data_IF_228226808387
#
_entry.id   IF_228226808387
#
_cell.length_a   1.000
_cell.length_b   1.000
_cell.length_c   1.000
_cell.angle_alpha   90.00
_cell.angle_beta   90.00
_cell.angle_gamma   90.00
#
_symmetry.space_group_name_H-M   'P 1'
#
loop_
_entity.id
_entity.type
_entity.pdbx_description
1 polymer ?
#
# COMPACT_ATOMS: atom_id res chain seq x y z
N UNK A 1 6.23 7.86 20.81
CA UNK A 1 5.70 6.74 20.27
C UNK A 1 4.82 7.11 19.38
N UNK A 2 3.55 6.80 18.50
CA UNK A 2 2.37 6.45 18.16
C UNK A 2 1.50 6.22 18.84
N UNK A 3 0.69 6.47 19.98
CA UNK A 3 -0.40 5.78 20.53
C UNK A 3 -1.16 5.35 19.76
N UNK A 4 -1.51 6.07 18.65
CA UNK A 4 -2.65 5.57 17.60
C UNK A 4 -2.69 4.60 16.44
N UNK A 5 -0.94 4.30 16.65
CA UNK A 5 -0.30 3.56 15.39
C UNK A 5 -1.58 3.00 14.77
N UNK A 6 -1.99 1.81 15.57
CA UNK A 6 -3.04 0.56 15.24
C UNK A 6 -4.46 0.97 14.21
N UNK A 7 -4.70 2.34 15.16
CA UNK A 7 -5.75 3.13 14.19
C UNK A 7 -5.82 3.42 12.95
N UNK A 8 -4.50 4.06 13.07
CA UNK A 8 -4.02 5.05 12.08
C UNK A 8 -3.90 4.07 10.49
N UNK A 9 -2.99 2.36 11.25
CA UNK A 9 -2.81 1.76 10.02
C UNK A 9 -3.99 0.56 9.70
N UNK A 10 -4.90 0.42 10.35
CA UNK A 10 -5.88 -0.39 9.56
C UNK A 10 -7.19 0.77 8.93
N UNK A 11 -6.85 2.04 9.62
CA UNK A 11 -7.63 3.19 8.29
C UNK A 11 -7.36 3.37 7.10
N UNK A 12 -5.87 3.32 6.90
CA UNK A 12 -5.14 3.36 5.84
C UNK A 12 -5.25 2.42 4.91
N UNK A 13 -4.72 0.66 5.70
CA UNK A 13 -5.47 -0.30 4.62
C UNK A 13 -6.76 -0.24 4.23
N UNK A 14 -7.65 -0.11 5.11
CA UNK A 14 -9.13 0.12 4.60
C UNK A 14 -9.20 1.18 3.41
N UNK A 15 -8.61 2.35 3.17
CA UNK A 15 -8.52 3.52 2.37
C UNK A 15 -7.66 2.82 1.27
N UNK A 16 -6.27 2.45 1.59
CA UNK A 16 -5.84 2.20 0.17
C UNK A 16 -6.52 1.09 -0.56
N UNK A 17 -6.82 -0.25 0.02
CA UNK A 17 -7.35 -1.05 -1.16
C UNK A 17 -8.55 -0.82 -1.39
N UNK A 18 -9.57 0.03 -0.69
CA UNK A 18 -11.04 0.74 -0.96
C UNK A 18 -10.78 1.85 -2.85
N UNK A 19 -9.98 2.16 -2.69
CA UNK A 19 -9.14 3.12 -3.38
C UNK A 19 -8.29 2.38 -4.81
N UNK A 20 -7.64 1.31 -4.90
CA UNK A 20 -6.85 0.49 -5.74
C UNK A 20 -8.22 -0.34 -6.01
N UNK A 21 -9.33 -0.64 -5.76
CA UNK A 21 -10.10 -1.57 -6.27
C UNK A 21 -11.06 -1.05 -7.32
N UNK A 22 -11.31 0.40 -6.75
CA UNK A 22 -12.12 1.37 -7.16
C UNK A 22 -11.85 2.73 -8.47
N UNK A 23 -10.80 3.15 -8.32
CA UNK A 23 -10.09 4.53 -8.66
C UNK A 23 -7.93 4.31 -8.70
N UNK A 24 -7.24 3.50 -8.99
CA UNK A 24 -6.34 3.21 -8.90
C UNK A 24 -5.39 4.46 -9.09
N UNK A 25 -5.84 5.36 -10.08
CA UNK A 25 -4.99 6.84 -9.86
C UNK A 25 -5.47 7.66 -8.44
N UNK A 26 -5.97 7.58 -7.89
CA UNK A 26 -6.73 8.44 -6.83
C UNK A 26 -5.26 7.98 -5.50
N UNK A 27 -4.94 6.65 -5.50
CA UNK A 27 -4.13 6.64 -4.77
C UNK A 27 -2.65 7.22 -4.96
N UNK A 28 -2.49 8.05 -5.87
CA UNK A 28 -1.52 9.66 -5.81
C UNK A 28 -1.59 9.90 -4.05
N UNK A 29 -3.09 10.27 -3.47
CA UNK A 29 -2.78 11.03 -2.29
C UNK A 29 -1.83 10.57 -1.20
N UNK A 30 -2.16 9.00 -1.22
CA UNK A 30 -0.81 8.81 0.04
C UNK A 30 0.34 8.40 0.15
N UNK A 31 0.88 9.32 -1.39
CA UNK A 31 2.15 9.42 -1.14
C UNK A 31 3.02 10.79 -2.09
N UNK A 32 4.25 10.77 -2.05
CA UNK A 32 4.92 12.28 -1.78
C UNK A 32 6.20 11.92 -2.84
N UNK A 33 7.10 13.12 -2.96
CA UNK A 33 7.91 12.97 -3.82
C UNK A 33 9.18 11.87 -3.58
N UNK A 34 9.40 11.60 -2.32
CA UNK A 34 9.75 10.92 -1.39
C UNK A 34 9.80 9.99 -1.16
N UNK A 35 8.56 8.93 -1.56
CA UNK A 35 7.66 7.77 -1.36
C UNK A 35 8.31 6.73 -2.26
N UNK A 36 8.75 5.81 -1.99
CA UNK A 36 8.89 4.47 -2.61
C UNK A 36 8.10 3.58 -3.13
N UNK A 37 8.00 2.85 -3.88
CA UNK A 37 7.38 1.77 -4.07
C UNK A 37 8.33 0.57 -4.75
N UNK A 38 8.14 -0.87 -4.35
CA UNK A 38 8.88 -1.82 -5.05
C UNK A 38 7.29 -3.16 -5.18
N UNK A 39 7.45 -3.09 -6.22
CA UNK A 39 5.98 -3.81 -6.63
C UNK A 39 6.64 -5.16 -7.59
N UNK A 40 6.52 -6.07 -7.13
CA UNK A 40 7.44 -7.44 -7.65
C UNK A 40 8.88 -7.12 -8.09
N UNK A 41 9.29 -6.50 -7.13
CA UNK A 41 10.78 -6.27 -7.54
C UNK A 41 11.12 -5.12 -8.24
N UNK A 42 10.34 -4.37 -8.77
CA UNK A 42 10.07 -3.40 -9.64
C UNK A 42 9.96 -1.99 -9.03
N UNK A 43 10.95 -1.16 -8.75
CA UNK A 43 11.27 -0.04 -7.90
C UNK A 43 10.77 0.88 -8.86
N UNK A 44 10.04 2.17 -8.12
CA UNK A 44 9.46 3.70 -8.91
C UNK A 44 9.38 4.40 -6.96
N UNK A 45 10.31 5.55 -7.54
CA UNK A 45 10.45 6.56 -6.55
C UNK A 45 9.30 7.72 -7.03
N UNK A 46 9.01 8.49 -6.01
CA UNK A 46 8.22 9.58 -6.14
C UNK A 46 6.60 9.30 -6.69
N UNK A 47 5.77 10.16 -6.32
CA UNK A 47 4.49 9.85 -6.52
C UNK A 47 4.17 9.63 -7.63
N UNK A 48 4.71 10.24 -9.29
CA UNK A 48 4.26 10.76 -10.20
C UNK A 48 4.68 9.05 -10.59
N UNK A 49 6.11 8.26 -10.44
CA UNK A 49 6.19 7.00 -10.96
C UNK A 49 5.34 6.27 -10.38
N UNK A 50 5.28 6.26 -9.20
CA UNK A 50 4.53 4.69 -8.37
C UNK A 50 3.04 5.25 -8.85
N UNK A 51 1.99 5.94 -9.25
CA UNK A 51 1.00 6.11 -10.22
C UNK A 51 1.16 5.46 -11.52
N UNK A 52 2.36 5.83 -11.98
CA UNK A 52 2.44 5.26 -13.68
C UNK A 52 2.32 4.50 -13.56
N UNK A 53 3.49 3.39 -12.51
CA UNK A 53 3.86 2.11 -12.46
C UNK A 53 2.50 1.36 -11.97
N UNK A 54 1.58 1.57 -11.41
CA UNK A 54 0.67 0.73 -10.65
C UNK A 54 -0.65 1.23 -11.85
N UNK A 55 -1.02 2.32 -12.64
CA UNK A 55 -2.18 2.29 -14.03
C UNK A 55 -0.78 1.58 -15.24
N UNK A 56 0.21 0.75 -15.10
CA UNK A 56 0.99 0.28 -15.90
C UNK A 56 0.43 -1.43 -16.11
N UNK A 57 -0.31 -1.39 -14.83
CA UNK A 57 -0.56 -2.71 -14.69
C UNK A 57 -1.81 -3.78 -15.72
N UNK A 58 -1.63 -4.48 -16.54
CA UNK A 58 -2.55 -4.30 -17.27
C UNK A 58 -3.87 -5.21 -17.39
N UNK A 59 -4.18 -5.37 -15.96
CA UNK A 59 -6.04 -5.72 -14.97
C UNK A 59 -6.62 -4.53 -15.81
N UNK A 60 -7.82 -5.00 -16.04
CA UNK A 60 -9.43 -3.99 -15.64
C UNK A 60 -9.56 -3.55 -14.73
N UNK A 61 -10.31 -4.88 -13.74
CA UNK A 61 -10.40 -4.81 -12.42
C UNK A 61 -9.40 -5.54 -11.79
N UNK A 62 -9.94 -5.17 -10.52
CA UNK A 62 -8.99 -5.70 -9.25
C UNK A 62 -9.69 -5.51 -7.89
N UNK A 63 -10.37 -6.73 -7.78
CA UNK A 63 -10.47 -7.32 -5.75
C UNK A 63 -9.54 -7.42 -4.95
N UNK A 64 -9.31 -6.67 -3.44
CA UNK A 64 -8.63 -7.30 -2.87
C UNK A 64 -9.46 -7.59 -1.43
N UNK A 65 -9.32 -8.86 -1.12
CA UNK A 65 -9.38 -9.47 -0.04
C UNK A 65 -8.84 -9.48 1.10
N UNK A 66 -8.66 -9.08 2.27
CA UNK A 66 -7.85 -8.59 3.41
C UNK A 66 -8.07 -9.52 4.40
N UNK A 67 -6.65 -10.53 5.08
CA UNK A 67 -7.11 -11.48 5.77
C UNK A 67 -6.28 -10.99 6.78
N UNK A 68 -5.28 -10.38 7.02
CA UNK A 68 -4.58 -9.69 8.13
C UNK A 68 -3.80 -8.42 7.87
N UNK A 69 -3.57 -7.73 9.01
CA UNK A 69 -2.99 -6.30 8.68
C UNK A 69 -2.52 -6.39 10.25
N UNK A 70 -1.38 -6.18 10.12
CA UNK A 70 -0.83 -5.80 11.49
C UNK A 70 -0.10 -4.37 11.38
N UNK A 71 0.21 -3.79 12.39
CA UNK A 71 0.49 -2.26 12.49
C UNK A 71 1.40 -2.34 14.01
N UNK A 72 2.87 -1.45 13.59
CA UNK A 72 3.33 -1.31 14.66
C UNK A 72 3.95 0.07 14.81
N UNK A 73 4.26 0.63 16.39
CA UNK A 73 4.62 2.00 16.12
C UNK A 73 6.11 2.31 15.16
N UNK A 74 6.63 3.49 14.52
CA UNK A 74 7.81 3.43 14.17
C UNK A 74 8.56 4.37 14.18
N UNK A 75 9.69 5.00 13.72
CA UNK A 75 10.27 6.07 13.77
C UNK A 75 9.92 7.08 14.02
N UNK A 76 9.83 8.66 14.54
CA UNK A 76 9.64 9.71 13.76
C UNK A 76 7.93 9.70 14.05
N UNK A 77 7.19 8.76 14.63
CA UNK A 77 5.93 8.59 15.03
C UNK A 77 5.10 7.94 14.08
N UNK A 78 6.18 7.33 13.20
CA UNK A 78 5.59 6.65 11.74
C UNK A 78 4.56 5.29 12.15
N UNK A 79 4.17 4.61 11.29
CA UNK A 79 3.08 3.60 11.61
C UNK A 79 4.15 2.37 10.72
N UNK A 80 4.33 1.31 11.14
CA UNK A 80 4.92 0.05 10.53
C UNK A 80 3.83 -0.93 9.97
N UNK A 81 2.90 -1.29 8.91
CA UNK A 81 1.99 -2.24 8.53
C UNK A 81 1.97 -2.91 7.64
N UNK A 82 1.70 -4.65 7.84
CA UNK A 82 1.91 -5.38 7.55
C UNK A 82 0.85 -6.47 6.89
N UNK A 83 0.37 -6.47 5.46
CA UNK A 83 -0.46 -7.14 5.44
C UNK A 83 -0.22 -8.55 4.21
N UNK A 84 -1.72 -8.77 4.74
CA UNK A 84 -1.81 -10.13 3.77
C UNK A 84 -2.98 -10.57 3.53
N UNK A 85 -3.09 -10.85 2.35
CA UNK A 85 -4.51 -10.97 1.51
C UNK A 85 -4.50 -11.88 0.33
N UNK A 86 -5.64 -11.69 -0.59
CA UNK A 86 -6.25 -12.13 -1.90
C UNK A 86 -6.21 -11.27 -2.34
N UNK A 87 -6.06 -11.35 -3.56
CA UNK A 87 -6.34 -10.41 -4.65
C UNK A 87 -6.91 -11.05 -5.64
N UNK A 88 -8.12 -10.95 -6.51
CA UNK A 88 -8.57 -11.39 -7.94
C UNK A 88 -7.87 -10.21 -8.70
N UNK A 89 -7.42 -10.95 -9.90
CA UNK A 89 -7.24 -9.31 -11.08
C UNK A 89 -8.29 -9.81 -12.17
N UNK A 90 -9.49 -9.17 -12.57
CA UNK A 90 -10.85 -9.58 -14.42
C UNK A 90 -11.30 -11.19 -13.91
N UNK A 91 -10.58 -12.11 -14.51
CA UNK A 91 -11.23 -13.65 -14.49
C UNK A 91 -10.31 -14.45 -14.22
N UNK A 92 -9.09 -14.15 -13.81
CA UNK A 92 -7.90 -15.22 -12.60
C UNK A 92 -8.41 -15.48 -11.34
N UNK A 93 -7.62 -16.67 -11.43
CA UNK A 93 -7.85 -17.02 -9.87
C UNK A 93 -7.28 -16.17 -8.96
N UNK A 94 -8.00 -16.04 -7.70
CA UNK A 94 -7.26 -15.37 -6.50
C UNK A 94 -5.83 -16.06 -6.14
N UNK A 95 -5.22 -15.05 -6.27
CA UNK A 95 -3.62 -15.10 -6.15
C UNK A 95 -3.41 -14.66 -4.50
N UNK A 96 -2.93 -15.23 -3.50
CA UNK A 96 -2.36 -14.39 -2.28
C UNK A 96 -1.33 -13.87 -2.58
N UNK A 97 -1.11 -12.78 -1.33
CA UNK A 97 -0.46 -11.67 -1.73
C UNK A 97 0.50 -11.02 -0.48
N UNK A 98 1.22 -10.71 0.03
CA UNK A 98 1.73 -9.87 1.17
C UNK A 98 2.46 -8.26 0.96
N UNK A 99 1.59 -7.07 1.50
CA UNK A 99 2.48 -5.97 1.10
C UNK A 99 2.82 -5.23 2.50
N UNK A 100 3.60 -4.60 2.32
CA UNK A 100 4.37 -3.91 3.30
C UNK A 100 4.00 -2.25 3.30
N UNK A 101 3.98 -1.58 4.19
CA UNK A 101 4.11 -0.12 4.10
C UNK A 101 4.33 0.69 5.46
N UNK A 102 5.49 1.89 5.13
CA UNK A 102 5.92 2.74 5.85
C UNK A 102 5.15 4.18 5.82
N UNK A 103 4.73 4.51 7.37
CA UNK A 103 3.72 5.57 6.91
C UNK A 103 4.92 6.40 7.90
N UNK A 104 4.51 7.83 7.19
CA UNK A 104 5.15 9.10 7.88
C UNK A 104 4.34 10.17 8.10
N UNK A 105 4.47 10.95 9.47
CA UNK A 105 3.27 11.69 8.98
C UNK A 105 4.05 12.93 8.52
N UNK A 106 3.39 13.52 7.60
CA UNK A 106 3.15 14.65 6.90
C UNK A 106 3.53 15.91 7.47
N UNK A 107 5.04 16.46 7.02
CA UNK A 107 5.67 17.47 7.95
C UNK A 107 5.07 18.93 7.52
N UNK A 108 4.61 18.98 6.49
CA UNK A 108 3.06 20.56 6.19
C UNK A 108 2.38 19.94 6.89
N UNK A 109 1.52 18.56 6.95
CA UNK A 109 -0.14 18.52 7.91
C UNK A 109 0.35 17.79 8.84
N UNK A 110 0.92 17.79 10.33
CA UNK A 110 1.07 16.99 11.16
C UNK A 110 0.46 15.91 11.06
N UNK A 111 -1.15 16.39 11.39
CA UNK A 111 -2.46 15.65 11.31
C UNK A 111 -2.35 14.63 10.44
N UNK A 112 -1.70 14.44 9.58
CA UNK A 112 -1.80 13.39 8.15
C UNK A 112 -0.94 12.71 7.68
N UNK A 113 -0.75 11.50 7.56
CA UNK A 113 0.22 10.33 7.21
C UNK A 113 0.37 10.10 5.87
N UNK A 114 1.43 10.03 4.89
CA UNK A 114 2.01 9.52 4.01
C UNK A 114 2.76 8.18 3.78
N UNK A 115 2.54 7.44 2.92
CA UNK A 115 2.92 6.16 2.81
C UNK A 115 4.32 6.56 2.00
N UNK A 116 5.43 6.42 2.56
CA UNK A 116 6.96 6.70 2.56
C UNK A 116 7.78 5.43 1.89
N UNK A 117 7.30 3.88 2.19
CA UNK A 117 7.88 2.83 2.13
C UNK A 117 6.36 2.26 1.22
N UNK A 118 6.33 1.58 0.12
CA UNK A 118 4.83 0.70 -0.25
C UNK A 118 5.95 -0.27 -0.76
N UNK A 119 6.19 -1.82 -0.49
CA UNK A 119 6.44 -3.26 -1.18
C UNK A 119 5.52 -4.15 -1.19
N UNK A 120 5.22 -4.84 -2.38
CA UNK A 120 4.15 -5.52 -2.68
C UNK A 120 5.27 -6.57 -3.32
N UNK A 121 4.09 -7.66 -2.75
CA UNK A 121 4.66 -9.38 -3.41
C UNK A 121 3.34 -9.85 -3.29
N UNK A 122 2.78 -10.42 -4.71
CA UNK A 122 2.16 -12.01 -4.58
C UNK A 122 3.21 -13.22 -4.16
N UNK A 123 2.54 -13.79 -3.69
CA UNK A 123 2.70 -14.94 -2.50
C UNK A 123 3.06 -16.25 -3.66
N UNK A 124 3.78 -16.42 -4.32
CA UNK A 124 3.99 -17.15 -5.58
C UNK A 124 5.23 -18.45 -4.80
N UNK A 125 4.18 -19.78 -4.89
CA UNK A 125 5.71 -20.55 -4.27
C UNK A 125 5.97 -21.53 -5.88
N UNK A 126 7.29 -20.96 -6.22
CA UNK A 126 7.62 -22.04 -7.05
C UNK A 126 8.04 -23.08 -6.44
N UNK A 127 7.29 -24.59 -6.64
CA UNK A 127 7.05 -25.79 -6.61
C UNK A 127 8.17 -26.54 -7.38
#
# INVERSE_FOLDING_TARGET
>A
MNENFDRIGKAFIEQYYKLFDSNRAELKVFYRDDSMLTFEGVQAQGSVAIIEKLQSLKFQSVQHVITTGDCQPSADFGVLIHVIGQLKTDNDQPHSFSQTFCLRRDPVNPTNYYCYNDIFRLSLHHG
#
